data_IF_048785573671
#
_entry.id   IF_048785573671
#
_cell.length_a   1.000
_cell.length_b   1.000
_cell.length_c   1.000
_cell.angle_alpha   90.00
_cell.angle_beta   90.00
_cell.angle_gamma   90.00
#
_symmetry.space_group_name_H-M   'P 1'
#
loop_
_entity.id
_entity.type
_entity.pdbx_description
1 polymer ?
#
# COMPACT_ATOMS: atom_id res chain seq x y z
N UNK A 1 -9.05 4.28 -3.42
CA UNK A 1 -8.89 4.18 -2.48
C UNK A 1 -8.96 2.70 -2.04
N UNK A 2 -8.16 2.00 -1.64
CA UNK A 2 -7.62 1.11 -1.25
C UNK A 2 -8.38 0.19 -0.14
N UNK A 3 -9.83 -0.26 -0.03
CA UNK A 3 -10.14 -0.28 1.32
C UNK A 3 -9.24 -2.16 1.77
N UNK A 4 -8.95 -2.49 1.23
CA UNK A 4 -8.12 -3.45 1.48
C UNK A 4 -6.76 -2.98 2.43
N UNK A 5 -6.27 -2.22 1.81
CA UNK A 5 -4.82 -1.69 2.49
C UNK A 5 -5.38 -0.50 3.88
N UNK A 6 -6.44 0.01 3.73
CA UNK A 6 -6.68 0.56 5.28
C UNK A 6 -7.22 -0.66 5.94
N UNK A 7 -7.62 -2.11 5.37
CA UNK A 7 -8.15 -2.68 6.55
C UNK A 7 -6.64 -3.52 6.98
N UNK A 8 -5.66 -3.77 6.42
CA UNK A 8 -4.65 -4.05 6.42
C UNK A 8 -3.87 -3.22 7.71
N UNK A 9 -3.76 -1.62 7.13
CA UNK A 9 -3.27 -0.71 8.38
C UNK A 9 -4.46 -0.81 9.42
N UNK A 10 -5.43 -1.19 9.55
CA UNK A 10 -6.43 -1.36 10.81
C UNK A 10 -5.85 -2.35 10.99
N UNK A 11 -5.83 -3.56 11.08
CA UNK A 11 -5.39 -5.24 11.69
C UNK A 11 -3.86 -4.44 12.26
N UNK A 12 -2.99 -3.93 11.31
CA UNK A 12 -1.76 -3.57 12.37
C UNK A 12 -1.63 -2.60 13.23
N UNK A 13 -2.79 -1.40 12.80
CA UNK A 13 -3.06 -0.83 14.47
C UNK A 13 -3.57 -1.57 16.20
N UNK A 14 -3.95 -2.46 15.34
CA UNK A 14 -4.98 -3.23 16.43
C UNK A 14 -3.76 -4.87 17.20
N UNK A 15 -2.85 -4.71 15.73
CA UNK A 15 -1.36 -5.62 16.72
C UNK A 15 -0.54 -5.22 17.49
N UNK A 16 -0.64 -5.29 19.00
CA UNK A 16 -0.06 -3.89 19.64
C UNK A 16 1.34 -3.85 19.68
N UNK A 17 1.90 -4.95 18.95
CA UNK A 17 3.83 -5.11 19.35
C UNK A 17 4.39 -5.47 17.82
N UNK A 18 5.17 -4.47 17.20
CA UNK A 18 6.53 -4.99 17.16
C UNK A 18 7.13 -5.32 15.81
N UNK A 19 6.48 -5.33 15.00
CA UNK A 19 6.33 -5.22 13.44
C UNK A 19 6.23 -4.76 12.34
N UNK A 20 5.76 -2.84 12.73
CA UNK A 20 5.76 -1.99 12.03
C UNK A 20 6.84 -1.85 11.09
N UNK A 21 7.98 -2.09 11.19
CA UNK A 21 9.10 -1.83 10.75
C UNK A 21 9.25 -3.13 9.44
N UNK A 22 8.87 -4.40 9.75
CA UNK A 22 8.29 -5.25 8.86
C UNK A 22 7.41 -5.27 7.40
N UNK A 23 6.13 -4.78 8.37
CA UNK A 23 4.69 -4.43 7.34
C UNK A 23 4.98 -3.06 6.82
N UNK A 24 5.09 -1.75 7.33
CA UNK A 24 5.54 -0.85 6.48
C UNK A 24 6.00 -0.78 5.10
N UNK A 25 6.99 -1.47 5.19
CA UNK A 25 7.25 -1.68 3.50
C UNK A 25 6.50 -2.45 2.65
N UNK A 26 5.76 -3.35 2.97
CA UNK A 26 4.85 -4.24 2.45
C UNK A 26 3.43 -3.23 2.46
N UNK A 27 3.13 -2.30 3.39
CA UNK A 27 1.88 -1.74 2.75
C UNK A 27 2.54 -0.43 1.88
N UNK A 28 3.46 -0.01 1.55
CA UNK A 28 3.60 1.05 0.99
C UNK A 28 3.82 0.59 -0.53
N UNK A 29 4.74 -1.13 -0.29
CA UNK A 29 4.37 -2.04 -2.00
C UNK A 29 3.20 -1.92 -2.45
N UNK A 30 2.09 -2.31 -1.51
CA UNK A 30 0.91 -2.71 -2.04
C UNK A 30 -0.05 -1.52 -2.34
N UNK A 31 0.50 -0.08 -1.52
CA UNK A 31 -0.38 1.48 -1.89
C UNK A 31 0.32 1.81 -3.24
N UNK A 32 1.61 1.67 -3.40
CA UNK A 32 2.29 2.12 -4.88
C UNK A 32 2.07 1.45 -5.92
N UNK A 33 1.46 0.05 -5.61
CA UNK A 33 1.11 -1.06 -6.85
C UNK A 33 -0.42 -0.95 -7.37
N UNK A 34 -1.08 -0.61 -6.35
CA UNK A 34 -2.61 -0.37 -6.53
C UNK A 34 -3.25 0.77 -7.45
N UNK A 35 -4.19 0.42 -7.92
CA UNK A 35 -4.45 1.39 -9.00
C UNK A 35 -5.29 1.96 -8.53
N UNK A 36 -5.01 3.46 -8.52
CA UNK A 36 -5.46 5.04 -7.87
C UNK A 36 -6.72 5.35 -8.89
N UNK A 37 -7.75 5.46 -8.41
CA UNK A 37 -8.55 6.34 -9.26
C UNK A 37 -8.60 7.45 -9.84
N UNK A 38 -7.72 8.20 -8.53
CA UNK A 38 -7.22 9.40 -8.90
C UNK A 38 -6.13 9.69 -10.18
N UNK A 39 -5.89 9.17 -10.67
CA UNK A 39 -4.44 9.10 -11.45
C UNK A 39 -4.69 7.78 -12.59
N UNK A 40 -5.70 7.26 -12.59
CA UNK A 40 -6.15 6.20 -13.40
C UNK A 40 -5.49 5.27 -13.74
N UNK A 41 -4.39 5.01 -12.64
CA UNK A 41 -2.83 3.95 -12.72
C UNK A 41 -2.08 4.01 -11.68
N UNK A 42 -1.75 2.94 -11.23
CA UNK A 42 -1.06 3.05 -9.89
C UNK A 42 0.19 3.69 -9.55
N UNK A 43 0.28 4.36 -8.54
CA UNK A 43 1.77 5.19 -8.96
C UNK A 43 2.97 4.69 -8.87
N UNK A 44 3.49 3.79 -8.88
CA UNK A 44 4.48 2.60 -9.34
C UNK A 44 4.24 3.07 -11.13
N UNK A 45 3.77 2.65 -11.05
CA UNK A 45 3.00 2.66 -12.99
C UNK A 45 3.38 3.87 -13.66
N UNK A 46 2.96 5.03 -12.95
CA UNK A 46 3.03 6.15 -13.25
C UNK A 46 4.44 7.02 -13.17
N UNK A 47 5.52 6.66 -12.22
CA UNK A 47 6.69 6.80 -11.82
C UNK A 47 7.79 6.09 -12.53
N UNK A 48 7.61 5.29 -13.39
CA UNK A 48 8.34 4.12 -13.73
C UNK A 48 8.05 3.53 -15.13
N UNK A 49 6.76 3.99 -15.39
CA UNK A 49 6.16 3.69 -16.63
C UNK A 49 6.33 2.57 -17.04
N UNK A 50 6.20 1.30 -15.62
CA UNK A 50 6.02 -0.20 -15.63
C UNK A 50 5.41 -0.48 -14.50
N UNK A 51 4.69 -2.06 -14.54
CA UNK A 51 4.29 -2.54 -13.02
C UNK A 51 5.36 -3.35 -12.49
N UNK A 52 5.17 -3.20 -11.36
CA UNK A 52 6.08 -4.17 -10.42
C UNK A 52 5.90 -5.37 -10.71
#
# INVERSE_FOLDING_TARGET
MNQSLEDLLRACVLDDRGSWDDILPLIEFTYNNSYHSSIEMAPYEALYGRRC
#
